data_IF_454729899291
#
_entry.id   IF_454729899291
#
_cell.length_a   1.000
_cell.length_b   1.000
_cell.length_c   1.000
_cell.angle_alpha   90.00
_cell.angle_beta   90.00
_cell.angle_gamma   90.00
#
_symmetry.space_group_name_H-M   'P 1'
#
loop_
_entity.id
_entity.type
_entity.pdbx_description
1 polymer ?
#
# COMPACT_ATOMS: atom_id res chain seq x y z
N UNK A 1 -21.04 -13.76 14.30
CA UNK A 1 -19.47 -14.31 14.42
C UNK A 1 -18.88 -13.03 15.53
N UNK A 2 -17.85 -13.92 16.40
CA UNK A 2 -17.68 -12.49 17.12
C UNK A 2 -16.97 -11.44 16.18
N UNK A 3 -16.63 -10.01 16.69
CA UNK A 3 -15.52 -9.16 16.10
C UNK A 3 -14.14 -9.39 16.31
N UNK A 4 -13.73 -10.36 17.03
CA UNK A 4 -12.65 -10.32 16.86
C UNK A 4 -12.40 -11.70 15.85
N UNK A 5 -12.74 -12.66 15.40
CA UNK A 5 -12.89 -13.42 14.38
C UNK A 5 -12.95 -12.85 13.42
N UNK A 6 -13.90 -12.10 12.92
CA UNK A 6 -13.43 -11.08 11.52
C UNK A 6 -12.47 -10.61 11.24
N UNK A 7 -11.79 -9.73 12.69
CA UNK A 7 -11.23 -9.31 12.33
C UNK A 7 -9.69 -9.92 11.95
N UNK A 8 -9.68 -11.01 12.89
CA UNK A 8 -8.68 -12.06 12.26
C UNK A 8 -8.74 -12.87 10.87
N UNK A 9 -10.20 -13.05 10.57
CA UNK A 9 -9.85 -13.34 8.74
C UNK A 9 -9.48 -12.61 7.56
N UNK A 10 -10.52 -11.41 8.17
CA UNK A 10 -9.85 -10.21 6.91
C UNK A 10 -8.48 -9.51 7.46
N UNK A 11 -7.60 -9.90 8.45
CA UNK A 11 -6.79 -9.47 8.40
C UNK A 11 -5.45 -10.15 7.66
N UNK A 12 -5.45 -11.57 7.95
CA UNK A 12 -5.49 -12.64 7.84
C UNK A 12 -5.50 -13.12 5.86
N UNK A 13 -6.03 -12.90 5.38
CA UNK A 13 -6.54 -12.88 3.84
C UNK A 13 -5.94 -11.75 3.42
N UNK A 14 -6.25 -9.98 3.99
CA UNK A 14 -5.40 -9.08 3.48
C UNK A 14 -3.83 -9.52 3.69
N UNK A 15 -3.37 -9.97 4.23
CA UNK A 15 -2.42 -10.45 4.59
C UNK A 15 -1.63 -11.63 3.87
N UNK A 16 -1.97 -12.07 3.36
CA UNK A 16 -1.84 -13.16 2.18
C UNK A 16 -2.03 -12.97 0.61
N UNK A 17 -2.66 -11.32 0.72
CA UNK A 17 -2.78 -10.90 -1.19
C UNK A 17 -1.80 -9.74 -0.78
N UNK A 18 -1.53 -9.67 -0.08
CA UNK A 18 0.02 -8.65 0.09
C UNK A 18 0.73 -8.64 -1.27
N UNK A 19 0.76 -9.37 -2.45
CA UNK A 19 1.25 -9.98 -3.14
C UNK A 19 2.14 -8.58 -3.77
N UNK A 20 3.31 -7.84 -3.80
CA UNK A 20 3.52 -6.96 -4.23
C UNK A 20 4.05 -5.88 -3.18
N UNK A 21 3.85 -6.16 -1.88
CA UNK A 21 3.97 -5.42 -1.04
C UNK A 21 2.65 -5.16 -0.27
N UNK A 22 2.90 -4.25 0.88
CA UNK A 22 1.83 -3.70 1.83
C UNK A 22 0.56 -3.10 1.17
N UNK A 23 1.39 -2.12 0.49
CA UNK A 23 0.47 -1.07 -0.50
C UNK A 23 -0.63 -1.45 -1.72
N UNK A 24 -0.33 -2.67 -2.12
CA UNK A 24 -1.01 -3.21 -2.97
C UNK A 24 -2.42 -3.34 -2.43
N UNK A 25 -2.80 -3.73 -1.06
CA UNK A 25 -3.65 -4.22 -0.71
C UNK A 25 -4.79 -2.97 -0.20
N UNK A 26 -3.78 -1.38 0.16
CA UNK A 26 -4.57 -0.92 0.14
C UNK A 26 -6.53 -0.41 0.09
N UNK A 27 -6.19 -0.30 -1.35
CA UNK A 27 -7.73 -0.43 -2.24
C UNK A 27 -9.24 -1.24 -1.01
N UNK A 28 -8.11 -2.51 -1.24
CA UNK A 28 -9.23 -3.79 -0.65
C UNK A 28 -9.09 -2.94 0.70
N UNK A 29 -8.37 -3.13 1.63
CA UNK A 29 -8.29 -2.65 2.36
C UNK A 29 -9.27 -1.67 3.14
N UNK A 30 -9.43 -0.84 2.51
CA UNK A 30 -10.42 0.57 2.67
C UNK A 30 -11.60 0.10 2.42
N UNK A 31 -12.10 -0.86 1.34
CA UNK A 31 -13.37 -1.48 0.78
C UNK A 31 -14.11 -1.81 2.03
N UNK A 32 -12.63 -2.71 2.65
CA UNK A 32 -12.99 -4.08 3.65
C UNK A 32 -13.73 -3.16 4.97
N UNK A 33 -13.44 -1.84 5.42
CA UNK A 33 -13.28 -1.30 6.53
C UNK A 33 -13.82 -0.49 6.40
N UNK A 34 -14.62 0.08 5.38
CA UNK A 34 -15.87 0.78 4.94
C UNK A 34 -16.90 -0.25 5.25
N UNK A 35 -16.97 -1.84 4.48
CA UNK A 35 -18.19 -2.32 4.61
C UNK A 35 -18.22 -3.09 6.00
N UNK A 36 -17.24 -3.48 6.54
CA UNK A 36 -17.11 -4.47 7.70
C UNK A 36 -17.25 -3.60 8.82
N UNK A 37 -16.23 -2.35 9.03
CA UNK A 37 -16.01 -2.00 10.24
C UNK A 37 -16.53 -0.37 10.62
N UNK A 38 -16.95 0.02 9.84
CA UNK A 38 -17.63 1.14 9.74
C UNK A 38 -16.46 2.27 9.55
N UNK A 39 -15.18 1.95 9.13
CA UNK A 39 -14.87 3.30 8.92
C UNK A 39 -14.38 3.91 7.74
N UNK A 40 -15.22 5.05 7.32
CA UNK A 40 -14.78 5.99 6.08
C UNK A 40 -13.77 6.23 5.37
N UNK A 41 -13.53 6.53 4.54
CA UNK A 41 -12.86 6.94 3.63
C UNK A 41 -11.44 8.03 3.92
N UNK A 42 -12.24 9.20 4.74
CA UNK A 42 -11.64 10.10 5.70
C UNK A 42 -10.80 9.61 6.87
N UNK A 43 -11.45 8.52 7.34
CA UNK A 43 -10.69 7.93 8.81
C UNK A 43 -9.94 7.25 8.05
N UNK A 44 -10.04 6.40 6.71
CA UNK A 44 -8.94 5.55 6.47
C UNK A 44 -8.38 6.33 6.17
N UNK A 45 -7.78 7.70 5.68
CA UNK A 45 -7.11 8.28 5.50
C UNK A 45 -6.35 9.09 5.78
N UNK A 46 -7.07 9.58 7.57
CA UNK A 46 -6.31 10.28 8.40
C UNK A 46 -5.20 9.26 9.20
N UNK A 47 -5.79 7.54 9.34
CA UNK A 47 -4.98 6.19 10.09
C UNK A 47 -4.01 6.07 8.98
N UNK A 48 -4.18 6.15 7.73
CA UNK A 48 -2.83 5.69 6.84
C UNK A 48 -2.18 6.68 6.70
N UNK A 49 -1.96 8.21 7.05
CA UNK A 49 -1.44 9.23 7.21
C UNK A 49 -0.52 9.75 8.20
N UNK A 50 -0.73 8.47 9.46
CA UNK A 50 -0.29 8.78 10.94
C UNK A 50 1.15 7.26 10.37
N UNK A 51 0.16 6.42 9.88
CA UNK A 51 1.16 4.90 8.78
C UNK A 51 2.28 5.89 8.67
N UNK A 52 2.32 6.42 7.84
CA UNK A 52 3.42 7.23 6.79
C UNK A 52 4.21 7.76 7.41
N UNK A 53 3.68 8.50 8.63
CA UNK A 53 4.83 9.61 10.04
C UNK A 53 5.02 8.49 11.08
N UNK A 54 4.51 7.78 11.18
CA UNK A 54 4.99 6.76 12.32
C UNK A 54 6.65 5.95 12.11
N UNK A 55 7.52 5.71 12.86
CA UNK A 55 8.69 5.43 12.69
C UNK A 55 8.36 4.20 12.60
N UNK A 56 8.93 2.75 11.17
CA UNK A 56 8.68 1.55 11.45
C UNK A 56 8.21 1.04 9.72
N UNK A 57 7.76 0.01 9.90
CA UNK A 57 6.98 0.02 8.84
C UNK A 57 5.36 0.59 8.42
N UNK A 58 5.72 1.06 7.52
CA UNK A 58 4.14 1.70 6.86
C UNK A 58 2.88 1.15 7.35
N UNK A 59 2.70 -0.10 7.36
CA UNK A 59 1.70 -1.11 7.45
C UNK A 59 1.43 -1.09 9.22
N UNK A 60 2.20 -0.59 9.95
CA UNK A 60 1.47 -0.43 11.43
C UNK A 60 0.47 0.32 11.72
N UNK A 61 -0.01 1.24 10.79
CA UNK A 61 -1.54 1.47 10.76
C UNK A 61 -2.39 0.70 11.14
N UNK A 62 -2.58 -0.72 10.84
CA UNK A 62 -3.50 -1.59 10.92
C UNK A 62 -3.20 -1.93 12.25
N UNK A 63 -2.59 -1.02 13.36
CA UNK A 63 -2.76 -1.06 14.93
C UNK A 63 -4.13 0.02 15.04
N UNK A 64 -3.94 0.71 14.53
CA UNK A 64 -4.66 2.01 15.19
C UNK A 64 -6.34 1.48 14.89
N UNK A 65 -6.08 0.83 13.54
CA UNK A 65 -7.66 -0.34 12.31
C UNK A 65 -8.10 -0.73 14.24
N UNK A 66 -7.12 -1.85 14.38
CA UNK A 66 -7.70 -2.66 15.47
C UNK A 66 -7.52 -2.39 16.80
N UNK A 67 -7.23 -1.18 17.17
CA UNK A 67 -7.40 -0.22 18.35
C UNK A 67 -8.77 0.75 18.29
N UNK A 68 -8.99 1.02 16.78
CA UNK A 68 -10.96 1.87 16.77
C UNK A 68 -12.05 0.71 17.02
N UNK A 69 -11.47 -0.78 15.90
CA UNK A 69 -13.03 -1.65 16.50
C UNK A 69 -12.90 -2.37 17.67
N UNK A 70 -11.78 -2.92 18.18
CA UNK A 70 -12.00 -3.77 19.31
C UNK A 70 -10.91 -3.45 20.31
N UNK A 71 -10.77 -2.37 20.60
CA UNK A 71 -9.65 -1.43 21.54
C UNK A 71 -8.39 -2.40 21.78
N UNK A 72 -7.55 -2.58 23.18
CA UNK A 72 -6.33 -3.25 23.25
C UNK A 72 -6.08 -4.36 22.92
N UNK A 73 -7.19 -4.94 22.65
CA UNK A 73 -7.36 -6.78 21.95
C UNK A 73 -7.05 -6.93 20.58
N UNK A 74 -8.50 -5.63 20.01
CA UNK A 74 -8.12 -5.78 18.38
C UNK A 74 -6.84 -5.50 17.73
N UNK A 75 -6.27 -4.43 18.42
CA UNK A 75 -4.95 -3.73 18.05
C UNK A 75 -3.89 -5.07 18.02
N UNK A 76 -3.68 -5.72 18.66
CA UNK A 76 -2.65 -6.85 19.27
C UNK A 76 -3.42 -8.16 18.13
N UNK A 77 -4.82 -8.44 17.92
CA UNK A 77 -5.42 -9.46 17.16
C UNK A 77 -4.88 -9.26 15.88
N UNK A 78 -4.82 -7.58 15.57
CA UNK A 78 -4.77 -7.49 13.56
C UNK A 78 -3.03 -7.32 14.05
N UNK A 79 -2.65 -7.42 14.55
CA UNK A 79 -1.00 -7.37 14.54
C UNK A 79 -0.68 -8.99 14.25
N UNK A 80 -1.29 -9.45 14.74
CA UNK A 80 -0.82 -11.17 14.69
C UNK A 80 -1.63 -11.45 13.08
N UNK A 81 -2.55 -11.59 12.94
CA UNK A 81 -3.45 -11.50 11.85
C UNK A 81 -2.81 -11.09 10.96
N UNK A 82 -2.32 -9.83 10.42
CA UNK A 82 -1.44 -9.09 9.29
C UNK A 82 -0.08 -10.11 9.14
N UNK A 83 0.54 -9.89 10.32
CA UNK A 83 2.06 -10.38 10.17
C UNK A 83 2.24 -11.70 10.17
N UNK A 84 1.63 -12.40 10.69
CA UNK A 84 2.02 -13.99 11.25
C UNK A 84 1.72 -14.38 9.99
N UNK A 85 0.79 -14.81 8.80
CA UNK A 85 0.15 -15.31 7.99
C UNK A 85 1.27 -15.44 6.47
N UNK A 86 1.62 -13.76 6.59
CA UNK A 86 2.77 -13.80 5.36
C UNK A 86 4.06 -14.08 5.66
N UNK A 87 4.62 -14.39 7.11
CA UNK A 87 5.75 -14.10 7.98
C UNK A 87 5.92 -15.90 7.53
N UNK A 88 4.94 -16.58 7.65
CA UNK A 88 5.18 -18.08 8.01
C UNK A 88 5.05 -18.51 6.61
N UNK A 89 4.36 -17.87 5.71
CA UNK A 89 4.30 -18.71 4.04
C UNK A 89 6.03 -17.75 3.90
N UNK A 90 6.45 -16.53 3.89
CA UNK A 90 7.48 -16.52 3.25
C UNK A 90 8.85 -16.75 3.94
N UNK A 91 8.71 -17.69 5.41
CA UNK A 91 9.57 -18.70 5.62
C UNK A 91 9.73 -19.93 5.05
N UNK A 92 8.36 -20.80 4.95
CA UNK A 92 8.38 -22.06 4.07
C UNK A 92 8.72 -21.79 2.40
N UNK A 93 8.44 -20.74 2.17
CA UNK A 93 8.72 -20.66 0.76
C UNK A 93 10.59 -20.59 0.38
N UNK A 94 10.85 -20.05 1.83
CA UNK A 94 12.46 -19.27 1.71
C UNK A 94 12.76 -20.61 2.25
N UNK A 95 12.46 -21.51 2.77
CA UNK A 95 13.14 -23.16 3.21
C UNK A 95 13.06 -24.15 2.02
N UNK A 96 11.81 -24.08 1.17
CA UNK A 96 11.76 -24.96 0.20
C UNK A 96 12.94 -24.58 -0.87
N UNK A 97 12.94 -23.05 -0.76
CA UNK A 97 14.04 -22.06 -2.35
C UNK A 97 15.64 -22.98 -1.90
N UNK A 98 15.34 -22.41 -0.37
CA UNK A 98 16.99 -23.35 -0.33
C UNK A 98 17.35 -24.87 -0.36
N UNK A 99 16.26 -25.51 0.02
CA UNK A 99 16.37 -27.05 -0.35
C UNK A 99 16.84 -27.26 -2.01
N UNK A 100 16.10 -26.45 -2.66
CA UNK A 100 16.48 -26.71 -4.02
C UNK A 100 17.18 -25.99 -4.98
N UNK A 101 18.31 -25.31 -3.64
CA UNK A 101 18.97 -24.05 -4.39
C UNK A 101 20.25 -25.01 -5.35
N UNK A 102 20.29 -25.73 -5.63
CA UNK A 102 21.27 -26.38 -6.63
C UNK A 102 20.74 -27.10 -8.03
N UNK A 103 19.54 -26.59 -8.18
CA UNK A 103 18.81 -27.20 -9.36
C UNK A 103 18.92 -26.06 -10.14
N UNK A 104 19.58 -26.45 -11.81
CA UNK A 104 19.33 -25.13 -12.38
C UNK A 104 17.98 -24.64 -12.83
N UNK A 105 16.94 -25.24 -12.68
CA UNK A 105 15.65 -24.47 -12.29
C UNK A 105 15.01 -23.22 -11.87
N UNK A 106 16.27 -23.05 -10.61
CA UNK A 106 16.18 -22.07 -9.86
C UNK A 106 16.81 -20.64 -10.57
N UNK A 107 17.82 -20.46 -11.60
CA UNK A 107 18.06 -19.58 -12.00
C UNK A 107 16.98 -19.05 -12.81
N UNK A 108 16.16 -19.72 -13.69
CA UNK A 108 15.18 -19.79 -14.63
C UNK A 108 14.68 -19.14 -13.94
N UNK A 109 13.85 -19.38 -12.70
CA UNK A 109 12.52 -18.89 -12.05
C UNK A 109 13.23 -17.67 -11.72
N UNK A 110 14.30 -17.26 -11.20
CA UNK A 110 14.74 -15.89 -10.25
C UNK A 110 14.48 -14.67 -11.64
N UNK A 111 15.42 -15.26 -13.22
CA UNK A 111 14.94 -14.70 -14.10
C UNK A 111 14.02 -14.03 -14.24
N UNK A 112 12.72 -15.12 -14.29
CA UNK A 112 11.40 -14.81 -14.43
C UNK A 112 10.53 -13.96 -13.27
N UNK A 113 11.16 -14.15 -11.99
CA UNK A 113 10.46 -13.09 -11.40
C UNK A 113 10.71 -11.52 -11.05
N UNK A 114 11.87 -11.28 -11.72
CA UNK A 114 12.09 -9.78 -11.93
C UNK A 114 11.21 -9.41 -12.90
N UNK A 115 10.99 -9.84 -13.96
CA UNK A 115 10.03 -9.28 -14.99
C UNK A 115 8.64 -9.62 -14.64
N UNK A 116 8.01 -10.34 -13.47
CA UNK A 116 6.82 -10.32 -13.08
C UNK A 116 6.39 -9.72 -12.03
N UNK A 117 7.80 -9.17 -11.20
CA UNK A 117 7.40 -8.07 -10.29
C UNK A 117 7.29 -6.77 -10.42
N UNK A 118 7.77 -6.27 -11.79
CA UNK A 118 8.34 -5.07 -12.70
C UNK A 118 7.27 -4.70 -13.22
N UNK A 119 6.27 -5.97 -13.46
CA UNK A 119 5.05 -6.33 -13.85
C UNK A 119 3.77 -5.70 -13.04
N UNK A 120 3.99 -6.44 -11.98
CA UNK A 120 2.81 -6.43 -10.80
C UNK A 120 3.17 -5.02 -10.29
N UNK A 121 4.00 -4.39 -9.96
CA UNK A 121 4.47 -3.17 -9.40
C UNK A 121 3.79 -1.91 -10.81
N UNK A 122 4.06 -2.13 -11.72
CA UNK A 122 3.35 -1.47 -12.86
C UNK A 122 1.98 -1.42 -12.76
N UNK A 123 1.33 -2.55 -12.75
CA UNK A 123 -0.21 -2.84 -12.58
C UNK A 123 -0.54 -1.89 -11.14
N UNK A 124 -0.02 -1.61 -10.30
CA UNK A 124 -0.33 -1.06 -9.13
C UNK A 124 -0.21 -0.08 -9.53
N UNK A 125 1.15 1.10 -9.82
CA UNK A 125 0.99 2.12 -10.23
C UNK A 125 0.08 2.41 -11.04
N UNK A 126 -0.05 1.83 -12.47
CA UNK A 126 -1.34 1.68 -13.38
C UNK A 126 -2.91 2.27 -12.43
N UNK A 127 -3.08 1.25 -11.51
CA UNK A 127 -4.40 1.60 -10.72
C UNK A 127 -4.42 3.02 -10.15
N UNK A 128 -2.77 2.96 -9.07
CA UNK A 128 -3.38 4.27 -8.76
C UNK A 128 -3.30 5.33 -9.26
N UNK A 129 -2.81 5.62 -10.42
CA UNK A 129 -2.55 6.55 -11.85
C UNK A 129 -4.13 6.93 -11.96
N UNK A 130 -5.25 5.72 -12.56
CA UNK A 130 -6.40 5.92 -12.79
C UNK A 130 -7.26 6.31 -11.95
N UNK A 131 -7.17 6.42 -10.62
CA UNK A 131 -8.03 6.64 -9.69
C UNK A 131 -7.12 8.23 -8.86
N UNK A 132 -6.28 8.44 -9.60
CA UNK A 132 -5.49 9.97 -8.81
C UNK A 132 -6.06 10.81 -10.30
N UNK A 133 -5.79 10.72 -11.58
CA UNK A 133 -5.78 11.26 -12.65
C UNK A 133 -7.26 11.33 -12.98
N UNK A 134 -7.92 12.40 -12.70
CA UNK A 134 -9.77 12.81 -12.69
C UNK A 134 -9.76 14.06 -13.42
N UNK A 135 -8.62 15.16 -13.82
CA UNK A 135 -8.59 16.31 -14.44
C UNK A 135 -7.44 16.17 -15.52
N UNK A 136 -7.64 17.21 -16.49
CA UNK A 136 -6.93 17.48 -17.86
C UNK A 136 -5.68 17.92 -16.90
N UNK A 137 -5.93 18.53 -15.61
CA UNK A 137 -4.43 19.79 -14.54
C UNK A 137 -3.98 18.77 -14.40
N UNK A 138 -4.30 17.15 -13.60
CA UNK A 138 -3.89 16.44 -12.71
C UNK A 138 -3.22 15.18 -14.13
N UNK A 139 -3.78 15.13 -14.89
CA UNK A 139 -3.06 14.48 -16.09
C UNK A 139 -1.25 15.13 -16.76
N UNK A 140 -1.95 16.16 -16.94
CA UNK A 140 -0.51 17.29 -16.80
C UNK A 140 0.63 17.72 -15.80
N UNK A 141 0.11 17.37 -14.92
CA UNK A 141 1.09 17.65 -13.55
C UNK A 141 1.51 16.01 -13.24
N UNK A 142 0.58 15.12 -13.68
CA UNK A 142 1.29 14.05 -13.64
C UNK A 142 2.43 13.56 -14.65
N UNK A 143 2.32 13.79 -15.86
CA UNK A 143 3.03 13.47 -16.92
C UNK A 143 4.76 14.75 -16.63
N UNK A 144 4.55 15.74 -16.42
CA UNK A 144 5.71 16.26 -15.76
C UNK A 144 6.17 15.90 -14.34
N UNK A 145 5.69 15.53 -13.78
CA UNK A 145 6.49 15.05 -12.68
C UNK A 145 7.00 13.57 -12.68
N UNK A 146 6.60 12.66 -13.70
CA UNK A 146 7.25 11.48 -14.21
C UNK A 146 8.27 12.31 -15.17
N UNK A 147 8.13 13.12 -15.87
CA UNK A 147 9.07 13.43 -16.77
C UNK A 147 10.22 14.02 -15.99
N UNK A 148 10.56 14.74 -15.02
CA UNK A 148 11.12 15.46 -13.95
C UNK A 148 11.90 14.43 -13.27
N UNK A 149 11.00 13.18 -12.51
CA UNK A 149 11.86 12.54 -12.27
C UNK A 149 12.91 11.14 -13.37
N UNK A 150 12.28 11.34 -14.54
CA UNK A 150 13.12 10.04 -15.04
C UNK A 150 14.37 11.04 -15.44
N UNK A 151 14.49 12.30 -16.05
CA UNK A 151 15.40 12.86 -16.43
C UNK A 151 16.52 13.81 -15.07
N UNK A 152 15.81 13.82 -13.65
CA UNK A 152 16.44 14.69 -12.96
C UNK A 152 16.64 13.66 -11.68
N UNK A 153 18.12 13.60 -10.81
CA UNK A 153 18.20 12.87 -9.84
C UNK A 153 17.58 13.73 -8.18
N UNK A 154 17.16 14.60 -8.79
CA UNK A 154 16.41 15.16 -7.50
C UNK A 154 15.01 14.32 -7.08
N UNK A 155 15.81 14.78 -5.48
CA UNK A 155 15.22 14.13 -4.22
C UNK A 155 13.05 14.01 -4.59
N UNK A 156 12.46 12.68 -4.91
CA UNK A 156 11.03 12.96 -5.12
C UNK A 156 10.22 14.06 -4.24
N UNK A 157 10.95 14.07 -2.91
CA UNK A 157 10.47 14.86 -2.29
C UNK A 157 10.54 16.37 -2.41
N UNK A 158 11.26 16.77 -3.04
CA UNK A 158 11.40 18.22 -3.99
C UNK A 158 10.48 18.27 -4.68
N UNK A 159 10.16 17.05 -5.63
CA UNK A 159 8.97 17.13 -7.12
C UNK A 159 7.75 17.21 -6.18
N UNK A 160 7.44 16.50 -5.43
CA UNK A 160 5.99 16.21 -4.61
C UNK A 160 5.76 17.51 -3.93
N UNK A 161 6.89 18.38 -3.19
CA UNK A 161 6.12 19.65 -2.64
C UNK A 161 6.26 20.89 -3.36
N UNK A 162 6.88 20.61 -4.53
CA UNK A 162 7.17 21.76 -5.88
C UNK A 162 5.17 21.69 -6.36
N UNK A 163 4.90 20.38 -6.59
CA UNK A 163 3.70 20.02 -7.36
C UNK A 163 2.64 20.23 -6.51
N UNK A 164 2.85 19.74 -5.23
CA UNK A 164 1.47 20.04 -4.93
C UNK A 164 1.47 21.83 -3.87
N UNK A 165 2.27 22.57 -4.22
CA UNK A 165 1.91 23.85 -3.66
C UNK A 165 1.58 24.48 -5.56
N UNK A 166 2.02 23.92 -6.59
CA UNK A 166 1.62 24.53 -7.74
C UNK A 166 0.46 24.28 -7.53
N UNK A 167 -0.43 23.00 -7.41
CA UNK A 167 -1.70 22.59 -7.42
C UNK A 167 -2.45 23.57 -6.59
N UNK A 168 -2.06 23.51 -5.18
CA UNK A 168 -2.81 24.76 -4.42
C UNK A 168 -2.88 26.20 -4.65
N UNK A 169 -2.02 26.65 -5.03
CA UNK A 169 -1.83 27.63 -5.60
C UNK A 169 -2.99 28.21 -6.59
N UNK A 170 -2.71 27.17 -7.63
CA UNK A 170 -3.81 26.80 -8.79
C UNK A 170 -5.07 27.31 -8.47
N UNK A 171 -5.66 26.08 -7.35
CA UNK A 171 -7.40 25.54 -7.09
C UNK A 171 -7.24 27.37 -5.88
N UNK A 172 -6.70 28.23 -5.23
CA UNK A 172 -6.81 29.24 -5.07
C UNK A 172 -7.00 30.48 -5.87
N UNK A 173 -6.30 30.22 -7.10
CA UNK A 173 -6.93 31.44 -8.03
C UNK A 173 -7.94 31.41 -9.01
N UNK A 174 -8.76 29.96 -9.11
CA UNK A 174 -9.61 29.39 -9.37
C UNK A 174 -10.69 30.16 -8.63
N UNK A 175 -10.65 29.71 -6.85
CA UNK A 175 -11.80 29.64 -6.43
C UNK A 175 -12.06 31.46 -6.15
N UNK A 176 -11.62 32.43 -6.67
CA UNK A 176 -11.38 33.71 -6.57
C UNK A 176 -12.00 34.32 -7.87
N UNK A 177 -12.51 33.59 -8.83
CA UNK A 177 -13.17 34.30 -10.23
C UNK A 177 -14.73 33.40 -10.40
#
# INVERSE_FOLDING_TARGET
>A
MSLIIQLVVAFSLLSILAVGGGTAVLPEMQTLLAQQFHIDHTQFVHIYSIGQVAPGPNMLMVLIIGFKVAGLVGAGVVLIAFFVPSSILCFYVGRLWGHFADNPWRRSIQDALEPISIGLMSSGVYAVAKASIISPITSVLGLLTLYLIFKTKINPVFVILGSGMLSFIYLRYLKFL
#
